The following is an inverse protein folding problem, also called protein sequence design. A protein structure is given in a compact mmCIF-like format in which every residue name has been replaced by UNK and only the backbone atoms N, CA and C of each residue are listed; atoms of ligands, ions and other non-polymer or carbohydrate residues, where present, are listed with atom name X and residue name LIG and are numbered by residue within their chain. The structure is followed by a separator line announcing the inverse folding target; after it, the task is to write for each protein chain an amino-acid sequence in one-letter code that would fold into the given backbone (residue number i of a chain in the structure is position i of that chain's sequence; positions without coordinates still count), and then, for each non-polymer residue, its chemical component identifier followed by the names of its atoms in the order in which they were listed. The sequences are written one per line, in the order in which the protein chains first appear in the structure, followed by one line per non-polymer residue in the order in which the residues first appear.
data_IF_988316898559
#
_entry.id   IF_988316898559
#
_cell.length_a   1.000
_cell.length_b   1.000
_cell.length_c   1.000
_cell.angle_alpha   90.00
_cell.angle_beta   90.00
_cell.angle_gamma   90.00
#
_symmetry.space_group_name_H-M   'P 1'
#
loop_
_entity.id
_entity.type
_entity.pdbx_description
1 polymer ?
#
# COMPACT_ATOMS: atom_id res chain seq x y z
N UNK A 1 16.09 25.75 -19.35
CA UNK A 1 15.13 24.84 -19.54
C UNK A 1 15.55 23.27 -19.69
N UNK A 2 15.10 22.31 -19.10
CA UNK A 2 15.02 21.04 -19.04
C UNK A 2 13.84 20.68 -20.11
N UNK A 3 14.41 19.74 -21.53
CA UNK A 3 13.36 19.03 -21.82
C UNK A 3 13.47 17.40 -21.54
N UNK A 4 12.18 17.47 -21.05
CA UNK A 4 11.67 16.00 -20.77
C UNK A 4 10.87 15.35 -21.61
N UNK A 5 11.44 13.85 -22.37
CA UNK A 5 10.42 13.31 -23.31
C UNK A 5 9.48 12.25 -22.15
N UNK A 6 9.02 12.34 -21.06
CA UNK A 6 8.49 11.44 -20.60
C UNK A 6 7.25 12.43 -19.65
N UNK A 7 6.06 11.58 -19.77
CA UNK A 7 4.86 12.67 -19.13
C UNK A 7 4.83 12.96 -18.05
N UNK A 8 5.85 12.05 -16.76
CA UNK A 8 6.36 12.22 -15.64
C UNK A 8 7.02 12.68 -15.41
N UNK A 9 6.77 13.86 -14.10
CA UNK A 9 7.78 14.59 -13.87
C UNK A 9 8.93 14.28 -12.51
N UNK A 10 7.92 14.08 -11.44
CA UNK A 10 8.44 13.83 -10.32
C UNK A 10 9.08 12.31 -9.88
N UNK A 11 8.72 11.38 -10.92
CA UNK A 11 8.97 9.95 -10.85
C UNK A 11 10.44 9.89 -11.83
N UNK A 12 10.03 11.02 -12.55
CA UNK A 12 11.27 10.52 -13.35
C UNK A 12 12.32 10.86 -12.91
N UNK A 13 13.63 9.97 -13.43
CA UNK A 13 15.11 10.36 -12.85
C UNK A 13 15.80 10.97 -13.66
N UNK A 14 15.11 11.67 -14.46
CA UNK A 14 16.05 13.13 -14.96
C UNK A 14 16.04 14.44 -13.42
N UNK A 15 15.19 14.06 -12.62
CA UNK A 15 14.70 15.16 -11.76
C UNK A 15 15.28 14.27 -10.47
N UNK A 16 14.96 13.34 -10.44
CA UNK A 16 15.65 12.77 -8.94
C UNK A 16 16.38 11.21 -9.59
N UNK A 17 17.79 11.25 -9.82
CA UNK A 17 18.56 10.58 -10.46
C UNK A 17 18.87 9.41 -9.50
N UNK A 18 18.64 9.41 -7.97
CA UNK A 18 19.00 8.53 -6.52
C UNK A 18 18.15 7.34 -6.32
N UNK A 19 18.49 6.80 -6.24
CA UNK A 19 17.32 5.45 -5.76
C UNK A 19 16.49 6.08 -4.43
N UNK A 20 15.28 6.11 -4.34
CA UNK A 20 14.70 6.68 -3.14
C UNK A 20 14.59 5.01 -2.45
N UNK A 21 14.39 5.88 -1.09
CA UNK A 21 14.49 4.68 0.03
C UNK A 21 13.13 4.99 0.97
N UNK A 22 12.03 4.58 1.22
CA UNK A 22 10.97 4.79 1.61
C UNK A 22 10.91 4.19 3.51
N UNK A 23 10.83 4.44 4.21
CA UNK A 23 10.46 4.30 5.50
C UNK A 23 9.03 3.96 6.22
N UNK A 24 8.75 2.38 6.03
CA UNK A 24 7.51 1.77 6.72
C UNK A 24 7.42 1.33 8.06
N UNK A 25 7.49 2.19 9.12
CA UNK A 25 7.41 2.01 10.30
C UNK A 25 8.69 1.29 10.73
N UNK A 26 10.03 2.20 10.39
CA UNK A 26 10.94 1.38 10.77
C UNK A 26 11.75 0.11 9.52
N UNK A 27 10.84 -0.40 8.77
CA UNK A 27 11.07 -0.89 7.80
C UNK A 27 12.00 0.12 6.50
N UNK A 28 12.70 -0.09 6.10
CA UNK A 28 13.31 0.39 4.51
C UNK A 28 13.00 0.09 3.83
N UNK A 29 12.51 0.79 2.31
CA UNK A 29 12.47 -0.03 0.95
C UNK A 29 13.10 0.56 0.04
N UNK A 30 13.26 -0.16 -0.91
CA UNK A 30 14.07 0.76 -2.06
C UNK A 30 15.78 0.90 -1.87
N UNK A 31 16.55 1.16 -2.76
CA UNK A 31 17.90 1.53 -2.40
C UNK A 31 18.39 0.33 -1.74
N UNK A 32 18.33 -0.91 -3.04
CA UNK A 32 19.06 -1.82 -2.23
C UNK A 32 18.49 -2.53 -0.59
N UNK A 33 17.48 -2.23 -0.27
CA UNK A 33 17.09 -2.69 0.79
C UNK A 33 15.74 -3.53 0.21
N UNK A 34 16.00 -4.81 0.63
CA UNK A 34 14.73 -5.81 0.62
C UNK A 34 14.02 -5.81 1.56
N UNK A 35 12.28 -5.28 1.79
CA UNK A 35 11.42 -5.87 2.30
C UNK A 35 10.77 -7.10 2.13
N UNK A 36 10.07 -7.86 3.29
CA UNK A 36 9.58 -9.21 2.72
C UNK A 36 7.87 -8.89 4.05
N UNK A 37 6.65 -8.60 2.93
CA UNK A 37 5.82 -8.42 3.00
C UNK A 37 5.06 -9.87 2.85
N UNK A 38 4.27 -9.94 3.84
CA UNK A 38 3.69 -11.49 4.12
C UNK A 38 2.24 -11.30 5.02
N UNK A 39 1.35 -12.16 5.26
CA UNK A 39 0.40 -12.47 5.60
C UNK A 39 -0.84 -13.19 4.86
N UNK A 40 -2.06 -12.71 5.72
CA UNK A 40 -3.57 -13.59 4.90
C UNK A 40 -3.73 -12.91 3.72
N UNK A 41 -4.73 -13.68 2.98
CA UNK A 41 -5.14 -12.45 1.37
C UNK A 41 -6.61 -11.91 2.61
N UNK A 42 -7.13 -12.63 3.64
CA UNK A 42 -8.44 -11.53 4.26
C UNK A 42 -8.21 -11.93 5.86
N UNK A 43 -8.58 -11.44 6.60
CA UNK A 43 -8.74 -10.89 7.81
C UNK A 43 -10.05 -11.04 8.35
N UNK A 44 -9.71 -12.77 9.03
CA UNK A 44 -11.17 -13.22 9.07
C UNK A 44 -11.15 -13.71 10.68
N UNK A 45 -10.74 -14.16 11.67
CA UNK A 45 -10.16 -13.45 12.68
C UNK A 45 -9.17 -13.06 13.49
N UNK A 46 -9.44 -12.46 14.84
CA UNK A 46 -7.84 -12.22 15.18
C UNK A 46 -7.25 -13.63 15.82
N UNK A 47 -7.48 -14.73 16.21
CA UNK A 47 -6.47 -15.69 16.44
C UNK A 47 -6.05 -16.61 15.45
N UNK A 48 -6.56 -16.39 14.05
CA UNK A 48 -6.10 -16.46 12.72
C UNK A 48 -4.71 -15.51 12.41
N UNK A 49 -4.80 -14.39 12.68
CA UNK A 49 -4.51 -13.41 12.35
C UNK A 49 -2.89 -13.26 12.79
N UNK A 50 -2.93 -13.35 14.01
CA UNK A 50 -2.11 -13.12 14.90
C UNK A 50 -1.37 -15.06 14.73
N UNK A 51 -1.60 -16.00 14.84
CA UNK A 51 -1.03 -17.30 14.14
C UNK A 51 -0.20 -16.62 13.34
N UNK A 52 -0.91 -16.19 12.47
CA UNK A 52 -0.02 -16.17 11.06
C UNK A 52 1.07 -15.18 11.10
N UNK A 53 0.33 -13.68 11.79
CA UNK A 53 1.88 -12.78 12.20
C UNK A 53 2.71 -13.46 12.55
N UNK A 54 2.92 -14.34 13.78
CA UNK A 54 3.50 -14.63 14.86
C UNK A 54 4.87 -15.68 13.64
N UNK A 55 4.09 -16.53 12.82
CA UNK A 55 4.55 -17.56 11.62
C UNK A 55 5.39 -17.08 10.72
N UNK A 56 4.66 -15.70 10.38
CA UNK A 56 5.42 -14.73 9.55
C UNK A 56 6.62 -14.33 9.70
N UNK A 57 6.60 -13.47 10.94
CA UNK A 57 7.78 -12.83 11.69
C UNK A 57 8.92 -13.93 11.66
N UNK A 58 8.68 -15.17 12.34
CA UNK A 58 9.53 -16.10 12.46
C UNK A 58 10.20 -16.46 11.49
N UNK A 59 9.56 -16.69 10.37
CA UNK A 59 9.85 -16.79 8.44
C UNK A 59 10.62 -15.69 8.44
N UNK A 60 10.97 -14.43 8.77
CA UNK A 60 11.92 -13.57 8.41
C UNK A 60 11.16 -12.40 7.86
N UNK A 61 9.84 -12.31 7.61
CA UNK A 61 9.14 -11.24 7.19
C UNK A 61 9.17 -10.11 8.05
N UNK A 62 9.27 -8.64 7.46
CA UNK A 62 9.36 -7.23 7.53
C UNK A 62 8.32 -6.41 8.16
N UNK A 63 6.95 -6.93 7.33
CA UNK A 63 5.58 -6.22 7.20
C UNK A 63 4.49 -7.29 7.41
N UNK A 64 3.48 -7.34 8.45
CA UNK A 64 1.98 -8.07 8.12
C UNK A 64 1.40 -7.31 7.14
N UNK A 65 0.80 -7.78 6.19
CA UNK A 65 -0.46 -7.85 5.40
C UNK A 65 -1.55 -8.05 5.79
N UNK A 66 -2.48 -7.87 5.65
CA UNK A 66 -4.14 -8.49 5.96
C UNK A 66 -5.13 -7.60 5.12
N UNK A 67 -5.90 -7.89 4.29
CA UNK A 67 -7.38 -7.47 3.89
C UNK A 67 -8.18 -7.64 4.51
N UNK A 68 -8.25 -6.39 4.96
CA UNK A 68 -9.88 -5.92 5.68
C UNK A 68 -10.94 -5.72 4.96
N UNK A 69 -10.85 -5.05 3.75
CA UNK A 69 -11.84 -4.58 2.74
C UNK A 69 -11.01 -5.49 1.91
N UNK A 70 -12.24 -6.53 1.32
CA UNK A 70 -12.10 -7.45 -0.08
C UNK A 70 -12.88 -6.59 -1.65
N UNK A 71 -12.06 -6.38 -2.45
CA UNK A 71 -13.17 -6.29 -3.67
C UNK A 71 -13.13 -7.55 -4.16
N UNK A 72 -14.89 -7.78 -4.42
CA UNK A 72 -15.57 -9.56 -4.50
C UNK A 72 -15.73 -8.79 -6.46
N UNK A 73 -15.76 -9.97 -7.18
CA UNK A 73 -16.30 -9.61 -8.07
C UNK A 73 -18.05 -10.37 -8.24
N UNK A 74 -18.32 -11.19 -7.50
CA UNK A 74 -19.67 -11.02 -6.75
C UNK A 74 -20.39 -10.59 -5.47
N UNK A 75 -21.44 -10.05 -5.31
CA UNK A 75 -22.05 -9.20 -4.19
C UNK A 75 -22.17 -10.50 -3.20
N UNK A 76 -22.17 -11.69 -3.48
CA UNK A 76 -22.63 -12.71 -2.34
C UNK A 76 -21.81 -13.18 -1.30
N UNK A 77 -20.51 -12.86 -2.30
CA UNK A 77 -19.20 -13.63 -1.75
C UNK A 77 -18.90 -12.72 -0.45
N UNK A 78 -17.76 -12.81 0.69
CA UNK A 78 -17.37 -12.16 1.98
C UNK A 78 -16.47 -11.10 1.61
N UNK A 79 -17.55 -9.98 1.74
CA UNK A 79 -16.93 -8.44 1.61
C UNK A 79 -15.27 -7.96 2.50
N UNK A 80 -15.29 -8.82 3.29
CA UNK A 80 -14.01 -8.53 4.57
C UNK A 80 -14.80 -8.09 5.97
N UNK A 81 -14.35 -7.86 6.93
CA UNK A 81 -14.43 -7.08 7.86
C UNK A 81 -14.58 -6.23 8.88
N UNK A 82 -13.88 -5.03 7.28
CA UNK A 82 -14.26 -3.80 7.52
C UNK A 82 -13.52 -3.36 8.54
N UNK A 83 -13.44 -2.30 9.37
CA UNK A 83 -13.09 -1.62 10.66
C UNK A 83 -12.84 -2.68 11.53
N UNK A 84 -13.45 -3.39 11.83
CA UNK A 84 -13.05 -4.17 12.59
C UNK A 84 -11.94 -5.82 12.48
N UNK A 85 -11.76 -5.71 11.17
CA UNK A 85 -10.48 -6.83 10.35
C UNK A 85 -9.15 -5.23 10.74
N UNK A 86 -9.42 -4.00 10.51
CA UNK A 86 -8.37 -3.23 10.90
C UNK A 86 -8.01 -3.25 12.53
N UNK A 87 -8.63 -3.22 13.58
CA UNK A 87 -8.61 -3.56 14.76
C UNK A 87 -7.79 -4.98 15.00
N UNK A 88 -8.30 -5.80 14.49
CA UNK A 88 -7.45 -7.28 14.13
C UNK A 88 -5.91 -6.96 14.17
N UNK A 89 -5.96 -6.33 12.34
CA UNK A 89 -4.62 -6.20 12.15
C UNK A 89 -3.38 -5.28 13.77
N UNK A 90 -4.22 -4.15 14.06
CA UNK A 90 -3.32 -3.56 15.21
C UNK A 90 -3.14 -4.64 16.13
N UNK A 91 -4.03 -5.29 16.91
CA UNK A 91 -3.93 -6.18 18.15
C UNK A 91 -2.70 -7.50 17.31
N UNK A 92 -2.80 -7.95 16.18
CA UNK A 92 -1.20 -8.30 15.86
C UNK A 92 -0.02 -7.77 14.99
N UNK A 93 -0.38 -6.00 15.23
CA UNK A 93 1.33 -5.76 14.90
C UNK A 93 1.53 -5.71 16.59
N UNK A 94 0.63 -4.95 17.59
CA UNK A 94 0.93 -4.96 18.76
C UNK A 94 1.70 -6.55 19.62
N UNK A 95 1.12 -7.34 18.96
CA UNK A 95 1.84 -8.97 19.55
C UNK A 95 3.09 -9.19 18.59
N UNK A 96 3.42 -8.02 17.89
CA UNK A 96 4.66 -8.99 16.94
C UNK A 96 5.56 -8.11 16.60
N UNK A 97 4.98 -6.61 16.84
CA UNK A 97 5.93 -5.49 15.92
C UNK A 97 6.05 -5.39 14.36
N UNK A 98 5.11 -6.26 13.74
CA UNK A 98 5.56 -5.74 12.47
C UNK A 98 4.48 -4.80 12.22
N UNK A 99 4.98 -4.02 11.13
CA UNK A 99 4.04 -2.89 10.63
C UNK A 99 3.22 -3.19 9.96
N UNK A 100 1.85 -2.89 9.48
CA UNK A 100 0.47 -3.23 8.89
C UNK A 100 0.40 -2.54 7.58
N UNK A 101 0.39 -3.35 6.20
CA UNK A 101 0.31 -2.96 5.23
C UNK A 101 -1.47 -3.82 5.00
N UNK A 102 -2.15 -2.41 4.47
CA UNK A 102 -4.04 -3.15 4.12
C UNK A 102 -4.29 -2.17 2.98
N UNK A 103 -5.28 -2.84 2.09
CA UNK A 103 -5.66 -2.25 0.98
C UNK A 103 -6.95 -1.39 1.27
N UNK A 104 -7.09 0.25 1.06
CA UNK A 104 -7.57 1.28 1.22
C UNK A 104 -8.29 0.82 -0.28
N UNK A 105 -9.95 0.72 -0.14
CA UNK A 105 -10.57 1.00 -1.31
C UNK A 105 -11.86 2.33 -1.68
N UNK A 106 -11.99 2.56 -0.90
CA UNK A 106 -12.57 3.89 -0.74
C UNK A 106 -12.07 4.72 0.30
N UNK A 107 -12.47 6.23 -0.32
CA UNK A 107 -12.29 7.39 0.92
C UNK A 107 -12.68 7.80 1.90
N UNK A 108 -13.78 7.29 1.87
CA UNK A 108 -14.37 7.29 3.30
C UNK A 108 -13.58 6.81 4.41
N UNK A 109 -12.64 5.32 4.27
CA UNK A 109 -12.09 4.67 5.35
C UNK A 109 -10.58 5.55 5.55
N UNK A 110 -10.34 6.61 4.84
CA UNK A 110 -9.03 7.05 4.86
C UNK A 110 -8.09 7.42 6.13
N UNK A 111 -8.64 8.28 6.56
CA UNK A 111 -8.78 8.71 8.12
C UNK A 111 -8.54 7.38 9.02
N UNK A 112 -9.26 6.65 9.02
CA UNK A 112 -9.04 5.50 9.83
C UNK A 112 -7.65 4.46 9.42
N UNK A 113 -7.68 4.62 8.47
CA UNK A 113 -6.21 4.30 7.35
C UNK A 113 -5.42 5.19 7.94
N UNK A 114 -4.70 5.91 7.63
CA UNK A 114 -4.00 7.00 8.30
C UNK A 114 -3.60 7.04 9.46
N UNK A 115 -4.81 6.64 10.72
CA UNK A 115 -4.43 6.12 11.92
C UNK A 115 -3.66 4.87 12.01
N UNK A 116 -4.19 3.61 11.78
CA UNK A 116 -3.89 2.56 11.73
C UNK A 116 -2.84 1.61 11.04
N UNK A 117 -2.96 2.42 9.60
CA UNK A 117 -1.87 1.95 8.45
C UNK A 117 -0.81 2.11 8.52
N UNK A 118 0.65 1.62 8.51
CA UNK A 118 1.74 1.31 8.44
C UNK A 118 2.09 1.94 6.68
N UNK A 119 1.37 1.47 5.91
CA UNK A 119 1.96 1.34 4.43
C UNK A 119 0.31 1.16 3.67
N UNK A 120 -0.26 1.80 3.15
CA UNK A 120 -1.58 1.90 2.57
C UNK A 120 -1.35 1.37 0.77
N UNK A 121 -2.06 0.53 1.02
CA UNK A 121 -2.02 -0.12 -0.66
C UNK A 121 -3.61 0.23 -1.04
N UNK A 122 -2.97 0.42 -2.18
CA UNK A 122 -4.07 0.93 -3.51
C UNK A 122 -4.14 -0.29 -4.45
N UNK A 123 -4.79 -0.84 -4.64
CA UNK A 123 -5.62 -1.73 -5.19
C UNK A 123 -5.27 -2.04 -6.72
N UNK A 124 -5.20 -3.10 -7.64
CA UNK A 124 -4.65 -2.89 -9.20
C UNK A 124 -6.39 -2.05 -9.43
N UNK A 125 -7.50 -2.64 -8.97
CA UNK A 125 -9.02 -2.14 -9.41
C UNK A 125 -8.74 -0.21 -9.42
N UNK A 126 -8.28 0.34 -8.32
CA UNK A 126 -8.41 1.32 -8.03
C UNK A 126 -6.74 2.44 -8.52
N UNK A 127 -6.26 1.62 -9.24
CA UNK A 127 -4.91 2.02 -9.99
C UNK A 127 -5.33 3.35 -10.84
N UNK A 128 -6.58 3.45 -11.24
CA UNK A 128 -6.89 5.04 -12.24
C UNK A 128 -7.70 5.64 -11.76
N UNK A 129 -8.00 5.36 -10.01
CA UNK A 129 -9.19 6.01 -9.51
C UNK A 129 -8.33 7.29 -9.08
N UNK A 130 -8.60 8.49 -9.78
CA UNK A 130 -7.29 9.72 -9.88
C UNK A 130 -7.97 10.44 -8.69
N UNK A 131 -9.53 10.17 -8.45
CA UNK A 131 -9.71 11.29 -7.49
C UNK A 131 -9.22 10.76 -6.20
N UNK A 132 -9.59 9.02 -5.63
CA UNK A 132 -8.42 8.65 -4.46
C UNK A 132 -7.80 8.99 -4.39
N UNK A 133 -6.77 8.70 -5.74
CA UNK A 133 -5.34 9.08 -5.44
C UNK A 133 -4.71 10.31 -4.84
N UNK A 134 -5.50 11.51 -5.43
CA UNK A 134 -5.51 12.82 -5.08
C UNK A 134 -5.70 12.90 -3.85
N UNK A 135 -6.70 11.95 -3.02
CA UNK A 135 -7.04 12.34 -2.02
C UNK A 135 -5.94 11.68 -0.76
N UNK A 136 -5.73 11.00 -0.87
CA UNK A 136 -4.65 10.20 -0.68
C UNK A 136 -3.37 10.81 -0.61
N UNK A 137 -2.71 11.57 -1.55
CA UNK A 137 -1.74 11.87 -1.86
C UNK A 137 -1.51 13.14 -1.31
N UNK A 138 -2.92 13.84 -0.81
CA UNK A 138 -3.14 15.12 -0.12
C UNK A 138 -3.25 14.89 1.73
N UNK A 139 -3.92 13.42 1.94
CA UNK A 139 -4.12 13.79 3.19
C UNK A 139 -3.04 13.14 4.06
N UNK A 140 -2.07 12.51 3.49
CA UNK A 140 -0.70 12.20 4.17
C UNK A 140 0.26 11.82 4.03
N UNK A 141 1.26 11.63 4.46
CA UNK A 141 2.55 11.02 4.16
C UNK A 141 3.39 9.58 4.18
N UNK A 142 2.29 8.90 4.80
CA UNK A 142 2.48 7.76 5.24
C UNK A 142 2.90 6.92 3.45
N UNK A 143 3.74 6.21 3.64
CA UNK A 143 4.27 5.03 2.58
C UNK A 143 2.67 4.62 2.03
N UNK A 144 3.04 4.82 0.27
CA UNK A 144 1.99 4.14 -0.47
C UNK A 144 2.15 3.29 -1.14
N UNK A 145 1.49 1.71 -1.66
CA UNK A 145 1.75 0.87 -2.04
C UNK A 145 0.92 0.85 -3.34
N UNK A 146 1.33 1.61 -4.36
CA UNK A 146 0.54 1.44 -5.41
C UNK A 146 0.76 0.47 -6.98
N UNK A 147 -0.11 -0.73 -6.52
CA UNK A 147 -0.26 -1.88 -7.47
C UNK A 147 -1.00 -1.79 -9.04
N UNK A 148 -0.16 -2.40 -9.84
CA UNK A 148 -0.17 -2.20 -11.24
C UNK A 148 -1.32 -2.96 -11.52
N UNK A 149 -2.48 -2.07 -12.62
CA UNK A 149 -3.95 -1.97 -13.25
C UNK A 149 -3.47 -3.52 -13.37
N UNK A 150 -4.57 -4.31 -14.09
CA UNK A 150 -4.73 -5.73 -14.73
C UNK A 150 -3.93 -5.43 -16.08
N UNK A 151 -4.42 -4.85 -17.04
CA UNK A 151 -3.70 -4.59 -18.26
C UNK A 151 -3.42 -3.29 -18.50
N UNK A 152 -2.79 -2.81 -17.20
CA UNK A 152 -2.16 -1.52 -17.31
C UNK A 152 -0.94 -1.70 -18.11
N UNK A 153 -0.30 -0.54 -18.61
CA UNK A 153 0.94 -0.19 -19.10
C UNK A 153 1.89 0.35 -17.98
N UNK A 154 3.39 0.40 -17.87
CA UNK A 154 4.53 1.07 -17.10
C UNK A 154 4.34 2.30 -16.62
N UNK A 155 3.83 2.93 -18.14
CA UNK A 155 3.85 4.43 -18.58
C UNK A 155 2.26 4.86 -17.22
N UNK A 156 1.15 3.99 -17.60
CA UNK A 156 0.02 4.80 -17.32
C UNK A 156 0.05 4.40 -15.44
N UNK A 157 0.66 3.11 -15.32
CA UNK A 157 1.27 2.79 -14.20
C UNK A 157 1.74 4.17 -13.08
N UNK A 158 3.39 4.26 -13.77
CA UNK A 158 3.88 5.73 -12.97
C UNK A 158 3.04 6.77 -13.04
N UNK A 159 2.62 6.91 -14.02
CA UNK A 159 1.36 8.38 -14.29
C UNK A 159 0.72 8.35 -13.12
N UNK A 160 -0.30 7.10 -12.51
CA UNK A 160 -0.99 7.05 -11.34
C UNK A 160 -0.15 7.82 -10.12
N UNK A 161 1.36 6.92 -10.47
CA UNK A 161 2.03 7.31 -8.75
C UNK A 161 2.22 8.99 -8.63
N UNK A 162 2.27 9.73 -10.41
CA UNK A 162 2.65 10.71 -10.24
C UNK A 162 1.42 11.64 -9.37
N UNK A 163 0.21 11.23 -10.05
CA UNK A 163 -1.33 11.69 -9.17
C UNK A 163 -0.95 11.81 -7.79
N UNK A 164 -0.33 11.18 -6.56
CA UNK A 164 0.08 10.53 -5.44
C UNK A 164 0.96 11.48 -5.14
N UNK A 165 2.22 11.81 -6.20
CA UNK A 165 3.34 13.11 -5.72
C UNK A 165 2.78 14.14 -6.05
N UNK A 166 2.20 14.22 -7.07
CA UNK A 166 1.72 15.85 -7.06
C UNK A 166 0.81 16.47 -6.27
N UNK A 167 0.15 15.43 -5.63
CA UNK A 167 -0.78 15.96 -4.80
C UNK A 167 -0.11 15.70 -2.91
N UNK A 168 1.41 16.13 -3.20
CA UNK A 168 1.66 16.17 -2.01
C UNK A 168 3.11 14.83 -1.15
N UNK A 169 2.44 13.66 -1.75
CA UNK A 169 2.96 13.16 -1.00
C UNK A 169 4.43 11.91 -1.96
N UNK A 170 5.35 12.59 -1.85
CA UNK A 170 7.11 11.35 -2.75
C UNK A 170 6.55 9.81 -2.49
N UNK A 171 6.01 9.38 -1.09
CA UNK A 171 6.77 7.87 -0.68
C UNK A 171 5.21 7.03 -1.13
N UNK A 172 5.96 6.49 -2.55
CA UNK A 172 5.17 6.08 -3.46
C UNK A 172 6.13 4.52 -3.63
N UNK A 173 5.88 3.41 -3.32
CA UNK A 173 6.08 1.93 -3.80
C UNK A 173 5.33 1.78 -5.07
N UNK A 174 6.05 1.36 -5.45
CA UNK A 174 5.22 0.35 -6.82
C UNK A 174 5.24 -1.09 -6.90
N UNK A 175 4.26 -1.57 -7.32
CA UNK A 175 3.96 -3.16 -6.74
C UNK A 175 3.39 -3.90 -8.08
N UNK A 176 4.53 -4.03 -9.01
CA UNK A 176 3.95 -5.04 -10.01
C UNK A 176 3.21 -6.34 -9.32
N UNK A 177 2.59 -7.09 -10.34
CA UNK A 177 1.74 -7.83 -10.55
C UNK A 177 1.66 -9.07 -11.41
N UNK A 178 2.25 -10.61 -10.81
CA UNK A 178 2.01 -11.52 -11.41
C UNK A 178 0.73 -12.12 -12.30
#
# INVERSE_FOLDING_TARGET
VMHVSEPYKLANRAFHPEDSVIDVGGVKIGGGHLAVIAGPCSVESKEQVIEIAKAAKAAGANLLRGGAFKPRTSPYAFQGMGSSGLDILVAAKEATGLPIVSELMDAEYLDEFIEKVDLIQIGARNMQNFDLLKKVGKATKKPILLKRGLSATFQEWIMSAEYIMASGNPNVILCERG
#
